data_IF_504431930315
#
_entry.id   IF_504431930315
#
_cell.length_a   1.000
_cell.length_b   1.000
_cell.length_c   1.000
_cell.angle_alpha   90.00
_cell.angle_beta   90.00
_cell.angle_gamma   90.00
#
_symmetry.space_group_name_H-M   'P 1'
#
loop_
_entity.id
_entity.type
_entity.pdbx_description
1 polymer ?
#
# COMPACT_ATOMS: atom_id res chain seq x y z
N UNK A 1 0.69 30.70 21.71
CA UNK A 1 1.25 30.07 21.05
C UNK A 1 1.01 28.05 20.75
N UNK A 2 0.33 28.11 19.81
CA UNK A 2 -0.60 26.83 19.80
C UNK A 2 0.36 26.19 18.79
N UNK A 3 1.31 25.10 19.14
CA UNK A 3 1.41 23.95 18.05
C UNK A 3 0.57 23.34 17.56
N UNK A 4 0.05 23.40 16.62
CA UNK A 4 -0.96 22.42 15.80
C UNK A 4 0.15 21.25 14.84
N UNK A 5 0.55 20.63 15.17
CA UNK A 5 1.40 19.32 14.41
C UNK A 5 -0.17 18.21 13.92
N UNK A 6 -0.36 18.45 13.20
CA UNK A 6 -1.26 17.27 12.63
C UNK A 6 -1.05 17.64 10.94
N UNK A 7 0.27 17.50 10.48
CA UNK A 7 0.65 17.21 9.61
C UNK A 7 0.86 15.82 9.03
N UNK A 8 -0.63 15.26 8.93
CA UNK A 8 -0.50 13.70 8.23
C UNK A 8 -0.17 14.02 6.95
N UNK A 9 1.80 13.69 6.71
CA UNK A 9 1.87 13.59 5.20
C UNK A 9 0.90 12.31 4.72
N UNK A 10 -0.04 13.31 3.99
CA UNK A 10 -0.94 12.32 2.98
C UNK A 10 -0.13 11.72 2.17
N UNK A 11 -0.01 10.73 1.94
CA UNK A 11 0.92 9.82 0.73
C UNK A 11 -0.26 9.83 -0.41
N UNK A 12 0.62 10.08 -1.13
CA UNK A 12 -0.41 10.32 -2.89
C UNK A 12 -0.58 8.66 -2.55
N UNK A 13 -2.09 8.80 -3.04
CA UNK A 13 -3.08 7.63 -3.05
C UNK A 13 -2.26 7.40 -4.61
N UNK A 14 -1.81 6.68 -4.95
CA UNK A 14 -1.71 6.13 -6.43
C UNK A 14 -2.63 6.27 -7.06
N UNK A 15 -3.38 6.59 -7.83
CA UNK A 15 -4.49 7.11 -8.93
C UNK A 15 -4.41 5.51 -10.21
N UNK A 16 -4.57 4.40 -9.12
CA UNK A 16 -4.79 3.18 -10.13
C UNK A 16 -5.49 3.91 -11.65
N UNK A 17 -4.84 3.55 -12.33
CA UNK A 17 -5.08 4.55 -14.14
C UNK A 17 -6.75 3.21 -14.30
N UNK A 18 -7.57 3.42 -14.32
CA UNK A 18 -8.58 2.33 -14.79
C UNK A 18 -8.37 1.73 -16.32
N UNK A 19 -8.10 2.30 -16.46
CA UNK A 19 -7.87 2.43 -18.17
C UNK A 19 -6.71 2.09 -18.74
N UNK A 20 -6.01 1.01 -19.49
CA UNK A 20 -4.73 0.65 -20.14
C UNK A 20 -4.83 1.42 -21.42
N UNK A 21 -3.91 2.33 -20.97
CA UNK A 21 -3.27 3.67 -21.88
C UNK A 21 -3.02 3.07 -23.08
N UNK A 22 -2.69 3.04 -24.41
CA UNK A 22 -1.81 2.39 -25.12
C UNK A 22 -0.81 3.43 -25.36
N UNK A 23 0.31 3.43 -24.73
CA UNK A 23 1.28 4.51 -25.48
C UNK A 23 2.25 4.14 -26.29
N UNK A 24 1.92 3.06 -27.23
CA UNK A 24 3.07 2.63 -28.35
C UNK A 24 4.11 2.05 -27.99
N UNK A 25 4.43 2.21 -28.79
CA UNK A 25 6.19 1.27 -29.31
C UNK A 25 7.40 2.40 -28.47
N UNK A 26 8.16 2.13 -27.37
CA UNK A 26 9.19 2.79 -27.30
C UNK A 26 9.40 3.03 -25.51
N UNK A 27 10.58 3.00 -25.15
CA UNK A 27 10.46 2.85 -24.11
C UNK A 27 10.34 4.32 -23.09
N UNK A 28 10.52 5.29 -23.92
CA UNK A 28 10.78 6.78 -23.44
C UNK A 28 9.05 7.38 -23.03
N UNK A 29 7.96 7.57 -23.96
CA UNK A 29 6.72 7.16 -23.70
C UNK A 29 6.11 6.99 -22.38
N UNK A 30 6.70 5.14 -22.02
CA UNK A 30 6.54 4.76 -20.50
C UNK A 30 7.28 5.37 -19.49
N UNK A 31 8.71 6.07 -19.70
CA UNK A 31 8.71 6.94 -18.90
C UNK A 31 8.35 7.85 -18.71
N UNK A 32 8.15 9.15 -19.56
CA UNK A 32 7.33 10.17 -19.50
C UNK A 32 6.11 10.12 -19.12
N UNK A 33 4.97 8.83 -18.87
CA UNK A 33 4.00 8.78 -18.58
C UNK A 33 4.03 8.08 -16.93
N UNK A 34 5.20 7.66 -16.97
CA UNK A 34 5.64 7.47 -15.11
C UNK A 34 5.70 7.98 -14.18
N UNK A 35 6.51 9.77 -15.19
CA UNK A 35 6.79 11.02 -14.50
C UNK A 35 5.71 11.63 -14.12
N UNK A 36 4.56 11.55 -15.08
CA UNK A 36 3.16 12.52 -14.90
C UNK A 36 2.65 11.97 -13.78
N UNK A 37 2.89 10.56 -13.85
CA UNK A 37 1.27 9.84 -12.55
C UNK A 37 2.46 9.43 -11.59
N UNK A 38 3.48 9.82 -11.53
CA UNK A 38 4.49 9.50 -9.84
C UNK A 38 5.00 8.26 -9.76
N UNK A 39 4.90 7.25 -11.05
CA UNK A 39 5.78 5.99 -10.35
C UNK A 39 7.33 6.41 -10.78
N UNK A 40 8.20 7.60 -11.52
CA UNK A 40 9.80 7.48 -11.19
C UNK A 40 10.12 8.86 -10.96
N UNK A 41 10.81 8.66 -10.08
CA UNK A 41 11.53 9.66 -9.55
C UNK A 41 13.20 10.40 -10.22
N UNK A 42 12.93 11.39 -10.96
CA UNK A 42 14.24 11.86 -11.97
C UNK A 42 15.50 12.16 -10.93
N UNK A 43 15.61 11.59 -9.42
CA UNK A 43 16.58 11.77 -8.67
C UNK A 43 17.80 11.49 -9.42
N UNK A 44 18.70 12.70 -9.95
CA UNK A 44 20.35 12.94 -10.01
C UNK A 44 20.64 12.51 -8.64
N UNK A 45 20.79 11.24 -8.79
CA UNK A 45 22.03 10.07 -7.76
C UNK A 45 23.42 11.16 -7.98
N UNK A 46 23.37 11.78 -7.11
CA UNK A 46 24.77 12.35 -6.65
C UNK A 46 25.25 11.07 -6.68
N UNK A 47 27.26 11.02 -7.89
CA UNK A 47 27.89 9.91 -7.68
C UNK A 47 28.62 9.33 -6.15
N UNK A 48 27.96 9.84 -4.87
CA UNK A 48 28.67 9.65 -3.54
C UNK A 48 27.56 9.45 -2.95
N UNK A 49 26.17 8.96 -2.88
CA UNK A 49 25.23 8.33 -2.01
C UNK A 49 25.24 7.36 -2.08
N UNK A 50 25.52 7.02 -0.31
CA UNK A 50 25.47 5.69 0.33
C UNK A 50 23.95 5.57 1.03
N UNK A 51 23.20 4.57 0.11
CA UNK A 51 22.23 4.21 0.08
C UNK A 51 22.19 3.14 1.41
N UNK A 52 21.96 3.55 3.04
CA UNK A 52 21.79 2.37 4.18
C UNK A 52 20.50 1.74 4.45
N UNK A 53 19.77 0.80 3.23
CA UNK A 53 18.94 0.27 3.54
C UNK A 53 19.13 -0.94 4.19
N UNK A 54 18.15 -1.88 4.93
CA UNK A 54 17.62 -3.02 5.42
C UNK A 54 16.98 -3.51 5.05
N UNK A 55 16.98 -4.62 4.36
CA UNK A 55 16.13 -5.85 3.90
C UNK A 55 15.71 -6.50 4.68
N UNK A 56 14.76 -7.06 4.84
CA UNK A 56 14.63 -8.35 5.56
C UNK A 56 14.34 -9.67 4.34
N UNK A 57 14.08 -11.11 5.57
CA UNK A 57 14.42 -12.10 4.68
C UNK A 57 13.54 -12.16 2.91
N UNK A 58 12.75 -11.44 2.93
CA UNK A 58 11.94 -11.43 1.58
C UNK A 58 12.17 -10.45 0.60
N UNK A 59 13.61 -9.66 1.09
CA UNK A 59 13.99 -8.67 0.27
C UNK A 59 13.22 -7.20 0.11
N UNK A 60 12.34 -7.05 1.32
CA UNK A 60 11.82 -5.56 1.70
C UNK A 60 12.46 -5.16 2.06
N UNK A 61 12.53 -3.59 1.96
CA UNK A 61 12.82 -2.64 3.09
C UNK A 61 12.01 -2.45 4.07
N UNK A 62 12.48 -2.51 5.03
CA UNK A 62 12.34 -2.70 6.44
C UNK A 62 12.03 -1.52 7.16
N UNK A 63 10.94 -1.03 7.50
CA UNK A 63 10.44 0.27 8.61
C UNK A 63 11.98 0.41 9.47
N UNK A 64 11.95 2.13 10.01
CA UNK A 64 12.98 1.83 10.50
C UNK A 64 12.76 1.17 12.29
N UNK A 65 11.81 1.40 12.57
CA UNK A 65 10.82 0.85 13.79
C UNK A 65 11.61 -0.57 13.93
N UNK A 66 11.11 -1.24 13.09
CA UNK A 66 11.12 -2.70 13.09
C UNK A 66 12.87 -3.19 12.38
N UNK A 67 13.68 -2.44 11.95
CA UNK A 67 15.09 -2.81 11.88
C UNK A 67 15.27 -2.33 12.81
N UNK A 68 15.22 -1.67 13.78
CA UNK A 68 15.56 -1.61 15.59
C UNK A 68 15.38 -2.68 16.37
N UNK A 69 14.48 -2.79 16.11
CA UNK A 69 13.49 -4.22 16.80
C UNK A 69 14.72 -5.52 16.48
N UNK A 70 14.76 -5.65 14.85
CA UNK A 70 15.61 -6.59 14.81
C UNK A 70 16.87 -6.96 15.61
N UNK A 71 17.40 -5.27 15.01
CA UNK A 71 19.01 -5.08 16.02
C UNK A 71 18.97 -5.82 17.45
N UNK A 72 17.77 -5.33 17.93
CA UNK A 72 17.78 -5.70 19.45
C UNK A 72 17.45 -6.95 19.90
N UNK A 73 16.71 -8.16 18.83
CA UNK A 73 16.85 -9.27 19.11
C UNK A 73 17.76 -10.07 18.76
N UNK A 74 18.53 -9.29 17.76
CA UNK A 74 19.68 -10.12 17.37
C UNK A 74 21.23 -9.74 18.47
N UNK A 75 20.82 -8.59 18.92
CA UNK A 75 22.03 -8.43 20.08
C UNK A 75 21.93 -8.74 21.27
N UNK A 76 20.41 -8.40 21.91
CA UNK A 76 20.12 -9.63 23.15
C UNK A 76 19.61 -11.15 23.34
N UNK A 77 20.10 -11.70 21.63
CA UNK A 77 19.19 -13.00 22.11
C UNK A 77 18.43 -13.80 22.31
N UNK A 78 17.20 -12.65 22.48
CA UNK A 78 15.53 -12.71 22.90
C UNK A 78 14.98 -12.28 21.87
N UNK A 79 14.35 -13.47 21.26
CA UNK A 79 13.44 -13.29 19.99
C UNK A 79 11.80 -13.11 20.89
N UNK A 80 10.95 -12.56 19.81
CA UNK A 80 9.73 -12.06 20.24
C UNK A 80 8.92 -13.42 20.52
N UNK A 81 7.75 -13.40 21.51
CA UNK A 81 6.78 -15.14 21.54
C UNK A 81 6.32 -14.90 20.48
N UNK A 82 5.66 -16.67 20.43
CA UNK A 82 5.11 -17.49 19.48
C UNK A 82 3.91 -16.91 18.65
N UNK A 83 2.90 -16.08 20.23
CA UNK A 83 2.19 -15.81 19.46
C UNK A 83 2.06 -14.18 18.78
N UNK A 84 2.76 -13.42 19.38
CA UNK A 84 3.71 -12.08 18.44
C UNK A 84 4.30 -12.53 17.23
N UNK A 85 4.94 -13.44 17.25
CA UNK A 85 5.41 -13.94 16.08
C UNK A 85 3.87 -13.70 14.82
N UNK A 86 3.27 -15.00 15.62
CA UNK A 86 1.87 -15.32 14.77
C UNK A 86 0.53 -14.07 14.44
N UNK A 87 1.17 -12.82 15.03
CA UNK A 87 0.23 -11.92 14.71
C UNK A 87 0.90 -11.21 13.49
N UNK A 88 1.97 -10.72 14.16
CA UNK A 88 3.02 -10.21 13.04
C UNK A 88 2.80 -10.71 11.55
N UNK A 89 3.16 -12.31 11.68
CA UNK A 89 2.78 -12.76 10.05
C UNK A 89 1.40 -13.22 9.65
N UNK A 90 0.46 -12.68 9.92
CA UNK A 90 -0.97 -12.78 9.87
C UNK A 90 -0.82 -10.82 9.38
N UNK A 91 -0.71 -10.37 10.22
CA UNK A 91 -0.78 -8.65 9.44
C UNK A 91 -0.10 -8.56 7.73
N UNK A 92 1.08 -8.93 7.69
CA UNK A 92 2.18 -9.05 6.97
C UNK A 92 1.51 -9.69 5.49
N UNK A 93 1.12 -10.55 6.06
CA UNK A 93 -0.01 -11.64 5.04
C UNK A 93 -1.61 -10.79 4.26
N UNK A 94 -2.36 -10.09 5.62
CA UNK A 94 -3.30 -9.06 4.95
C UNK A 94 -2.82 -8.00 3.96
N UNK A 95 -1.75 -7.10 4.67
CA UNK A 95 -1.01 -6.37 3.75
C UNK A 95 -0.59 -6.55 2.58
N UNK A 96 -0.11 -7.65 2.19
CA UNK A 96 0.55 -8.64 1.13
C UNK A 96 -0.99 -8.59 0.25
N UNK A 97 -1.99 -9.04 0.76
CA UNK A 97 -3.23 -9.29 0.09
C UNK A 97 -4.31 -8.13 -0.25
N UNK A 98 -4.26 -7.20 0.85
CA UNK A 98 -4.55 -5.56 0.42
C UNK A 98 -3.89 -5.21 -0.90
N UNK A 99 -2.57 -5.20 -1.09
CA UNK A 99 -1.97 -4.81 -2.43
C UNK A 99 -2.35 -5.96 -3.74
N UNK A 100 -2.65 -6.55 -3.35
CA UNK A 100 -3.30 -7.48 -4.40
C UNK A 100 -4.91 -7.69 -4.77
N UNK A 101 -5.31 -6.99 -4.07
CA UNK A 101 -6.73 -6.55 -4.37
C UNK A 101 -7.31 -5.88 -3.56
N UNK A 102 -8.22 -4.93 -4.07
CA UNK A 102 -9.07 -3.36 -3.08
C UNK A 102 -9.83 -4.35 -1.92
N UNK A 103 -9.85 -4.11 -0.91
CA UNK A 103 -10.65 -4.86 0.48
C UNK A 103 -12.22 -4.19 0.42
N UNK A 104 -12.29 -3.77 -0.43
CA UNK A 104 -13.86 -2.80 -0.15
C UNK A 104 -14.61 -3.54 -1.63
N UNK A 105 -14.23 -4.41 -2.65
CA UNK A 105 -14.74 -4.60 -3.55
C UNK A 105 -13.90 -6.02 -4.59
N UNK A 106 -14.62 -6.49 -5.04
CA UNK A 106 -13.64 -7.80 -6.56
C UNK A 106 -13.00 -6.10 -7.53
N UNK A 107 -12.17 -6.31 -8.16
CA UNK A 107 -12.17 -5.48 -9.32
C UNK A 107 -12.91 -5.33 -9.97
N UNK A 108 -13.87 -6.37 -10.61
CA UNK A 108 -15.08 -5.94 -11.70
C UNK A 108 -16.13 -5.45 -10.69
N UNK A 109 -16.12 -4.75 -9.64
CA UNK A 109 -17.09 -3.69 -8.92
C UNK A 109 -18.29 -4.86 -8.97
N UNK A 110 -18.26 -6.27 -8.18
CA UNK A 110 -19.61 -7.61 -8.31
C UNK A 110 -20.00 -6.83 -7.50
N UNK A 111 -19.77 -5.99 -6.13
CA UNK A 111 -20.74 -5.98 -5.24
C UNK A 111 -21.70 -4.87 -5.38
N UNK A 112 -21.39 -3.55 -6.44
CA UNK A 112 -21.84 -2.46 -6.89
C UNK A 112 -22.87 -3.18 -7.81
N UNK A 113 -23.06 -3.75 -8.74
CA UNK A 113 -23.50 -3.84 -9.80
C UNK A 113 -24.83 -4.80 -9.15
N UNK A 114 -24.59 -5.83 -8.29
CA UNK A 114 -25.33 -6.89 -7.10
C UNK A 114 -26.16 -6.10 -6.84
N UNK A 115 -25.65 -4.91 -6.17
CA UNK A 115 -26.42 -3.68 -5.83
C UNK A 115 -27.29 -3.55 -6.85
N UNK A 116 -27.05 -2.45 -7.68
CA UNK A 116 -27.93 -1.94 -8.81
C UNK A 116 -28.99 -3.14 -9.24
N UNK A 117 -28.94 -4.33 -9.80
CA UNK A 117 -29.51 -5.22 -10.10
C UNK A 117 -30.39 -5.21 -8.84
N UNK A 118 -30.34 -5.63 -7.84
CA UNK A 118 -31.21 -5.75 -7.12
C UNK A 118 -32.52 -4.76 -6.69
N UNK A 119 -31.51 -3.41 -7.15
CA UNK A 119 -32.68 -2.38 -7.21
C UNK A 119 -33.50 -1.95 -8.26
N UNK A 120 -33.05 -2.30 -9.28
CA UNK A 120 -33.87 -2.70 -10.64
C UNK A 120 -35.11 -3.84 -10.14
N UNK A 121 -34.61 -5.48 -9.76
CA UNK A 121 -35.63 -5.98 -9.37
C UNK A 121 -36.15 -5.60 -8.57
N UNK A 122 -36.27 -4.76 -7.96
CA UNK A 122 -37.19 -4.52 -6.58
C UNK A 122 -36.91 -5.56 -5.36
N UNK A 123 -35.98 -5.62 -5.47
CA UNK A 123 -35.35 -7.35 -3.95
C UNK A 123 -34.62 -6.40 -2.85
N UNK A 124 -34.93 -6.96 -1.79
CA UNK A 124 -34.36 -6.11 -0.65
C UNK A 124 -33.03 -6.49 -0.59
N UNK A 125 -32.34 -5.67 -0.31
CA UNK A 125 -30.86 -5.45 0.04
C UNK A 125 -30.29 -4.59 1.37
N UNK A 126 -29.06 -5.02 1.74
CA UNK A 126 -28.39 -4.50 2.99
C UNK A 126 -27.78 -2.78 2.38
N UNK A 127 -28.27 -1.85 3.12
CA UNK A 127 -27.65 -1.03 2.63
C UNK A 127 -26.76 -0.61 4.07
N UNK A 128 -25.49 -0.47 4.40
CA UNK A 128 -25.15 -0.53 5.90
C UNK A 128 -24.14 1.18 4.80
N UNK A 129 -25.01 1.82 5.49
CA UNK A 129 -24.64 3.57 5.54
C UNK A 129 -23.76 3.51 7.01
N UNK A 130 -22.83 3.94 6.41
CA UNK A 130 -20.63 3.87 7.27
C UNK A 130 -21.52 5.40 8.22
N UNK A 131 -22.66 5.15 9.01
CA UNK A 131 -22.93 6.85 9.91
C UNK A 131 -21.38 7.25 10.30
N UNK A 132 -20.69 7.97 10.01
CA UNK A 132 -19.40 8.77 10.11
C UNK A 132 -19.75 9.26 11.83
N UNK A 133 -19.27 8.50 12.69
CA UNK A 133 -19.13 9.05 13.70
C UNK A 133 -18.04 9.38 14.10
#
# INVERSE_FOLDING_TARGET
>A
MNFNENTEEKIPQTVILTEEVNLGFGVCKCIDFLKTHGGVDDGIKEDDEIDLDRVDDLGRTIKPLEQYRMMCHRFHGKNPSKNKIKRTNKLRAQDILKLRMSFQDTPLGMINTAKKLMVEQHKPFLDVKLEKK
#
